data_IF_774925644073
#
_entry.id   IF_774925644073
#
_cell.length_a   1.000
_cell.length_b   1.000
_cell.length_c   1.000
_cell.angle_alpha   90.00
_cell.angle_beta   90.00
_cell.angle_gamma   90.00
#
_symmetry.space_group_name_H-M   'P 1'
#
loop_
_entity.id
_entity.type
_entity.pdbx_description
1 polymer ?
#
# COMPACT_ATOMS: atom_id res chain seq x y z
N UNK A 1 -3.79 -21.42 -19.94
CA UNK A 1 -3.85 -20.36 -18.87
C UNK A 1 -1.92 -20.85 -18.63
N UNK A 2 -1.61 -19.55 -18.30
CA UNK A 2 0.00 -19.19 -17.78
C UNK A 2 -0.04 -19.73 -16.80
N UNK A 3 1.66 -20.03 -16.40
CA UNK A 3 1.85 -20.89 -15.14
C UNK A 3 3.05 -20.33 -14.77
N UNK A 4 3.64 -19.81 -13.69
CA UNK A 4 5.08 -19.81 -13.11
C UNK A 4 5.56 -20.80 -12.18
N UNK A 5 7.02 -20.76 -12.47
CA UNK A 5 7.47 -21.68 -11.24
C UNK A 5 8.36 -20.60 -10.28
N UNK A 6 8.26 -20.37 -9.08
CA UNK A 6 9.28 -19.63 -7.61
C UNK A 6 9.56 -21.01 -7.12
N UNK A 7 10.64 -20.69 -6.37
CA UNK A 7 11.10 -20.80 -4.90
C UNK A 7 10.17 -22.01 -4.09
N UNK A 8 9.01 -21.24 -3.94
CA UNK A 8 8.11 -20.80 -2.72
C UNK A 8 7.12 -21.91 -3.58
N UNK A 9 6.92 -22.29 -4.76
CA UNK A 9 5.70 -22.89 -5.15
C UNK A 9 5.69 -22.82 -6.72
N UNK A 10 4.70 -23.31 -7.69
CA UNK A 10 3.87 -23.32 -8.92
C UNK A 10 2.82 -22.71 -8.96
N UNK A 11 2.49 -21.87 -9.80
CA UNK A 11 1.21 -20.76 -9.79
C UNK A 11 0.78 -20.97 -11.69
N UNK A 12 -0.53 -20.93 -11.41
CA UNK A 12 -1.19 -21.28 -12.23
C UNK A 12 -2.42 -19.90 -12.49
N UNK A 13 -2.12 -18.92 -13.60
CA UNK A 13 -2.84 -17.10 -13.55
C UNK A 13 -3.46 -17.59 -14.59
N UNK A 14 -4.34 -16.40 -14.98
CA UNK A 14 -5.35 -16.36 -15.98
C UNK A 14 -4.94 -15.47 -16.79
N UNK A 15 -5.42 -14.81 -17.55
CA UNK A 15 -4.99 -14.21 -19.22
C UNK A 15 -6.46 -13.57 -19.31
N UNK A 16 -5.99 -11.57 -19.48
CA UNK A 16 -7.78 -10.92 -19.59
C UNK A 16 -7.12 -10.73 -21.15
N UNK A 17 -7.94 -11.11 -21.99
CA UNK A 17 -8.39 -11.35 -23.02
C UNK A 17 -7.81 -10.14 -23.44
N UNK A 18 -8.52 -8.97 -23.03
CA UNK A 18 -9.06 -7.40 -23.86
C UNK A 18 -7.59 -6.63 -24.07
N UNK A 19 -6.56 -6.85 -22.66
CA UNK A 19 -4.80 -6.23 -22.65
C UNK A 19 -4.38 -7.39 -22.99
N UNK A 20 -4.11 -8.61 -23.27
CA UNK A 20 -3.07 -9.66 -23.76
C UNK A 20 -2.19 -10.04 -22.53
N UNK A 21 -2.23 -9.55 -21.54
CA UNK A 21 -1.96 -9.44 -19.80
C UNK A 21 -2.43 -11.05 -19.54
N UNK A 22 -1.02 -11.51 -19.11
CA UNK A 22 -1.35 -12.38 -17.87
C UNK A 22 -1.13 -12.18 -16.42
N UNK A 23 -2.34 -12.47 -15.56
CA UNK A 23 -2.05 -11.98 -14.16
C UNK A 23 -1.82 -13.41 -12.85
N UNK A 24 -1.56 -13.04 -12.19
CA UNK A 24 -1.22 -14.19 -11.20
C UNK A 24 -1.93 -13.42 -10.04
N UNK A 25 -2.47 -14.08 -8.88
CA UNK A 25 -3.31 -13.26 -7.81
C UNK A 25 -2.73 -14.33 -6.63
N UNK A 26 -2.83 -13.73 -5.29
CA UNK A 26 -3.00 -14.28 -4.10
C UNK A 26 -1.47 -14.91 -4.28
N UNK A 27 -0.62 -14.66 -4.64
CA UNK A 27 0.83 -15.10 -4.30
C UNK A 27 1.39 -14.75 -3.12
N UNK A 28 1.93 -15.80 -1.93
CA UNK A 28 2.56 -15.43 -1.20
C UNK A 28 4.17 -14.44 -0.69
N UNK A 29 4.14 -13.39 -0.14
CA UNK A 29 5.41 -13.05 -0.07
C UNK A 29 6.34 -12.92 0.87
N UNK A 30 5.29 -13.76 2.22
CA UNK A 30 5.90 -13.81 3.29
C UNK A 30 5.42 -14.97 3.92
N UNK A 31 5.98 -16.13 5.05
CA UNK A 31 5.17 -17.05 5.84
C UNK A 31 4.16 -16.32 6.44
N UNK A 32 3.26 -16.81 7.38
CA UNK A 32 2.02 -16.67 7.40
C UNK A 32 2.22 -15.70 9.29
N UNK A 33 1.68 -14.51 9.15
CA UNK A 33 2.41 -13.30 9.53
C UNK A 33 1.66 -13.81 11.29
N UNK A 34 2.96 -13.36 12.14
CA UNK A 34 3.05 -14.03 13.34
C UNK A 34 2.29 -12.28 14.07
N UNK A 35 1.29 -12.22 15.11
CA UNK A 35 0.67 -10.96 15.45
C UNK A 35 2.10 -10.28 16.18
N UNK A 36 1.71 -8.70 15.62
CA UNK A 36 2.65 -7.78 16.20
C UNK A 36 4.10 -8.34 16.08
N UNK A 37 4.15 -9.10 14.75
CA UNK A 37 5.96 -9.46 14.59
C UNK A 37 6.36 -9.26 13.33
N UNK A 38 7.54 -8.58 12.71
CA UNK A 38 8.07 -8.55 11.50
C UNK A 38 7.86 -10.08 10.36
N UNK A 39 7.60 -9.24 9.43
CA UNK A 39 7.26 -10.18 8.21
C UNK A 39 8.42 -10.97 8.73
N UNK A 40 8.41 -12.38 8.07
CA UNK A 40 9.49 -13.26 7.83
C UNK A 40 9.56 -13.99 6.24
N UNK A 41 11.00 -13.76 5.95
CA UNK A 41 11.15 -14.34 4.48
C UNK A 41 10.48 -15.80 4.07
N UNK A 42 9.89 -16.19 3.55
CA UNK A 42 9.40 -17.63 2.39
C UNK A 42 11.06 -18.42 2.51
N UNK A 43 11.38 -19.23 2.96
CA UNK A 43 11.98 -20.27 3.24
C UNK A 43 11.94 -22.16 3.01
N UNK A 44 11.86 -21.81 1.11
CA UNK A 44 11.14 -22.87 1.11
C UNK A 44 10.02 -23.22 0.10
N UNK A 45 9.05 -24.02 0.23
CA UNK A 45 8.03 -24.46 -0.06
C UNK A 45 6.86 -23.89 0.99
N UNK A 46 6.17 -23.04 0.03
CA UNK A 46 5.00 -22.38 0.54
C UNK A 46 3.68 -23.29 1.03
N UNK A 47 3.50 -24.51 0.35
CA UNK A 47 2.16 -25.41 0.24
C UNK A 47 2.80 -26.85 1.26
N UNK A 48 2.19 -27.57 1.99
CA UNK A 48 2.43 -29.21 2.53
C UNK A 48 1.98 -29.73 1.08
N UNK A 49 1.94 -29.50 -0.06
CA UNK A 49 1.77 -29.77 -1.11
C UNK A 49 3.06 -30.54 -2.08
N UNK A 50 3.03 -31.43 -2.36
CA UNK A 50 4.23 -32.13 -3.07
C UNK A 50 4.78 -31.06 -4.41
N UNK A 51 5.84 -31.79 -4.76
CA UNK A 51 6.55 -30.73 -5.61
C UNK A 51 6.11 -30.59 -6.81
N UNK A 52 4.77 -31.39 -7.23
CA UNK A 52 4.28 -30.85 -8.60
C UNK A 52 2.93 -30.56 -8.68
N UNK A 53 2.09 -30.04 -7.18
CA UNK A 53 1.18 -29.39 -6.83
C UNK A 53 0.89 -28.05 -7.71
N UNK A 54 0.31 -27.48 -8.67
CA UNK A 54 -0.08 -26.24 -8.96
C UNK A 54 -1.21 -25.03 -8.32
N UNK A 55 -0.58 -24.24 -7.12
CA UNK A 55 -1.56 -23.46 -7.05
C UNK A 55 -2.62 -22.52 -8.31
N UNK A 56 -3.99 -22.40 -7.98
CA UNK A 56 -4.57 -21.41 -8.54
C UNK A 56 -4.37 -20.28 -7.67
N UNK A 57 -3.94 -18.89 -8.88
CA UNK A 57 -3.66 -17.85 -8.44
C UNK A 57 -4.76 -16.93 -9.64
N UNK A 58 -5.64 -18.04 -10.49
CA UNK A 58 -7.13 -16.56 -10.58
C UNK A 58 -7.62 -16.37 -10.14
N UNK A 59 -7.69 -16.17 -8.87
CA UNK A 59 -8.68 -15.88 -7.34
C UNK A 59 -7.59 -14.86 -6.86
N UNK A 60 -8.20 -13.75 -6.32
CA UNK A 60 -7.37 -13.14 -5.37
C UNK A 60 -7.54 -14.05 -4.06
N UNK A 61 -6.23 -13.31 -3.37
CA UNK A 61 -5.95 -14.23 -2.15
C UNK A 61 -6.49 -13.42 -0.46
N UNK A 62 -5.99 -13.39 0.47
CA UNK A 62 -7.02 -12.97 1.46
C UNK A 62 -6.12 -11.56 1.58
N UNK A 63 -7.49 -10.57 2.63
CA UNK A 63 -7.19 -9.55 3.11
C UNK A 63 -6.83 -9.34 4.37
N UNK A 64 -5.86 -8.39 4.72
CA UNK A 64 -6.15 -7.68 6.21
C UNK A 64 -7.53 -7.85 6.82
N UNK A 65 -7.54 -8.44 8.16
CA UNK A 65 -8.98 -7.47 8.39
C UNK A 65 -8.91 -6.27 9.08
N UNK A 66 -10.11 -5.85 8.35
CA UNK A 66 -10.25 -4.11 8.88
C UNK A 66 -11.78 -3.84 8.67
N UNK A 67 -11.70 -3.00 9.54
CA UNK A 67 -12.99 -2.03 9.52
C UNK A 67 -13.59 -1.53 7.79
N UNK A 68 -14.93 -1.33 7.34
CA UNK A 68 -15.15 -1.06 6.46
C UNK A 68 -15.06 0.62 6.46
N UNK A 69 -14.21 1.02 4.73
CA UNK A 69 -13.62 2.54 4.94
C UNK A 69 -15.00 3.43 5.07
N UNK A 70 -14.51 4.16 5.75
CA UNK A 70 -15.63 5.54 5.35
C UNK A 70 -15.46 6.58 4.61
N UNK A 71 -14.61 6.36 3.79
CA UNK A 71 -13.97 7.16 2.66
C UNK A 71 -14.70 6.74 1.04
N UNK A 72 -14.83 5.51 1.34
CA UNK A 72 -15.30 4.75 -0.02
C UNK A 72 -16.39 5.30 -0.66
N UNK A 73 -17.45 5.32 0.40
CA UNK A 73 -18.54 5.45 0.07
C UNK A 73 -18.68 7.05 -0.75
N UNK A 74 -17.72 8.17 -0.95
CA UNK A 74 -17.27 9.28 -1.22
C UNK A 74 -16.39 9.42 -2.52
N UNK A 75 -15.44 8.66 -2.55
CA UNK A 75 -14.96 8.29 -3.49
C UNK A 75 -15.62 6.97 -5.03
N UNK A 76 -16.35 5.96 -4.52
CA UNK A 76 -17.17 5.65 -5.39
C UNK A 76 -18.28 6.38 -5.67
N UNK A 77 -18.40 7.46 -5.02
CA UNK A 77 -19.84 8.31 -5.64
C UNK A 77 -20.77 7.09 -6.11
N UNK A 78 -21.37 7.27 -7.35
CA UNK A 78 -22.77 6.70 -7.60
C UNK A 78 -22.52 4.95 -7.69
N UNK A 79 -21.30 4.84 -7.84
CA UNK A 79 -20.79 3.30 -8.76
C UNK A 79 -20.41 2.14 -7.31
N UNK A 80 -21.24 1.18 -7.92
CA UNK A 80 -21.58 -0.02 -6.60
C UNK A 80 -19.82 -0.54 -6.57
N UNK A 81 -19.54 -0.30 -5.06
CA UNK A 81 -18.11 -0.43 -4.40
C UNK A 81 -18.11 -2.16 -4.35
N UNK A 82 -17.12 -2.64 -5.37
CA UNK A 82 -17.33 -3.72 -5.73
C UNK A 82 -16.51 -4.72 -4.41
N UNK A 83 -17.46 -5.80 -3.86
CA UNK A 83 -17.04 -6.39 -2.90
C UNK A 83 -15.60 -6.45 -2.32
N UNK A 84 -15.11 -5.98 -1.68
CA UNK A 84 -13.72 -6.32 -1.49
C UNK A 84 -13.42 -7.64 -1.31
N UNK A 85 -12.68 -8.48 -2.38
CA UNK A 85 -12.97 -9.93 -3.23
C UNK A 85 -12.28 -10.89 -2.34
N UNK A 86 -11.61 -10.98 -1.50
CA UNK A 86 -10.67 -11.78 -0.63
C UNK A 86 -11.07 -11.85 0.89
N UNK A 87 -11.29 -13.00 0.96
CA UNK A 87 -11.38 -14.01 2.68
C UNK A 87 -10.57 -13.27 3.80
N UNK A 88 -10.99 -12.10 4.96
CA UNK A 88 -10.24 -11.98 5.83
C UNK A 88 -8.85 -12.59 6.30
N UNK A 89 -8.00 -12.84 6.58
CA UNK A 89 -7.20 -13.11 7.31
C UNK A 89 -5.92 -13.06 8.11
N UNK A 90 -5.35 -12.69 8.87
CA UNK A 90 -5.16 -12.26 9.88
C UNK A 90 -3.50 -12.89 9.45
N UNK A 91 -3.45 -14.20 9.15
CA UNK A 91 -2.11 -14.84 9.01
C UNK A 91 -1.52 -14.53 7.48
N UNK A 92 -2.25 -15.05 7.05
CA UNK A 92 -2.11 -15.42 5.07
C UNK A 92 -2.61 -14.01 4.16
N UNK A 93 -3.22 -12.69 4.87
CA UNK A 93 -2.97 -11.67 4.39
C UNK A 93 -1.41 -10.95 3.54
N UNK A 94 -0.48 -11.60 3.41
CA UNK A 94 0.94 -11.06 3.16
C UNK A 94 0.80 -11.51 1.45
N UNK A 95 0.29 -11.59 0.69
CA UNK A 95 -0.33 -11.49 -0.25
C UNK A 95 0.47 -10.43 -1.48
N UNK A 96 0.66 -10.95 -2.93
CA UNK A 96 0.66 -10.05 -4.20
C UNK A 96 0.15 -10.11 -5.33
N UNK A 97 -0.18 -9.51 -6.05
CA UNK A 97 -0.60 -9.99 -7.72
C UNK A 97 0.42 -9.24 -8.40
N UNK A 98 0.46 -10.18 -9.36
CA UNK A 98 1.58 -9.77 -10.86
C UNK A 98 0.41 -9.73 -12.62
N UNK A 99 0.77 -8.74 -12.65
CA UNK A 99 0.15 -8.43 -14.12
C UNK A 99 1.71 -8.20 -14.51
N UNK A 100 1.50 -9.73 -15.88
CA UNK A 100 2.96 -9.68 -16.60
C UNK A 100 1.86 -9.42 -18.00
N UNK A 101 2.57 -8.38 -19.02
CA UNK A 101 2.06 -8.80 -20.35
C UNK A 101 2.97 -9.37 -21.28
N UNK A 102 1.75 -10.20 -22.28
CA UNK A 102 2.27 -11.34 -23.14
C UNK A 102 3.65 -11.16 -23.51
N UNK A 103 3.97 -10.16 -24.06
CA UNK A 103 5.17 -9.79 -24.68
C UNK A 103 6.69 -10.07 -23.64
N UNK A 104 6.34 -10.20 -22.60
CA UNK A 104 7.29 -10.81 -21.09
C UNK A 104 7.29 -11.61 -20.77
N UNK A 105 5.99 -12.66 -21.45
CA UNK A 105 6.38 -14.51 -21.51
C UNK A 105 6.67 -14.92 -22.39
N UNK A 106 6.75 -14.08 -24.05
CA UNK A 106 7.74 -14.67 -25.21
C UNK A 106 9.10 -15.27 -25.01
N UNK A 107 9.16 -15.89 -25.89
CA UNK A 107 9.76 -16.95 -26.66
C UNK A 107 11.22 -16.04 -26.37
N UNK A 108 12.63 -15.53 -25.46
CA UNK A 108 13.30 -15.13 -25.72
C UNK A 108 13.26 -13.36 -24.97
N UNK A 109 12.39 -13.79 -24.57
CA UNK A 109 12.10 -11.92 -23.55
C UNK A 109 12.73 -12.09 -22.58
N UNK A 110 13.84 -13.07 -22.01
CA UNK A 110 14.34 -12.68 -20.68
C UNK A 110 15.58 -12.08 -21.71
N UNK A 111 15.93 -11.72 -22.63
CA UNK A 111 17.18 -11.25 -23.08
C UNK A 111 16.71 -9.39 -22.95
N UNK A 112 15.52 -9.19 -23.09
CA UNK A 112 14.87 -7.87 -22.79
C UNK A 112 13.44 -7.93 -21.74
N UNK A 113 14.28 -7.71 -20.50
CA UNK A 113 13.05 -7.44 -19.21
C UNK A 113 12.65 -6.33 -19.20
N UNK A 114 11.35 -6.01 -18.77
CA UNK A 114 10.30 -4.76 -18.51
C UNK A 114 10.61 -4.31 -17.08
N UNK A 115 10.59 -2.89 -17.22
CA UNK A 115 10.47 -1.79 -16.02
C UNK A 115 9.53 -2.67 -15.12
N UNK A 116 9.76 -2.46 -13.83
CA UNK A 116 8.76 -3.57 -13.04
C UNK A 116 8.33 -1.84 -11.92
N UNK A 117 7.00 -2.22 -11.84
CA UNK A 117 6.33 -0.99 -10.82
C UNK A 117 5.88 -1.87 -9.66
N UNK A 118 6.22 -1.58 -8.11
CA UNK A 118 5.28 -1.97 -6.99
C UNK A 118 4.39 -1.40 -6.55
N UNK A 119 2.56 -1.38 -6.43
CA UNK A 119 1.99 -0.60 -6.10
C UNK A 119 1.54 -0.88 -4.29
N UNK A 120 1.77 0.28 -3.93
CA UNK A 120 1.10 0.05 -2.02
C UNK A 120 -0.21 0.82 -2.30
N UNK A 121 -1.39 0.03 -1.97
CA UNK A 121 -2.86 0.76 -1.59
C UNK A 121 -2.72 2.36 -0.87
N UNK A 122 -3.78 2.57 -0.58
CA UNK A 122 -3.99 3.74 0.21
C UNK A 122 -5.03 3.51 1.23
N UNK A 123 -5.77 3.98 2.03
CA UNK A 123 -6.90 4.00 2.96
C UNK A 123 -6.33 4.06 4.35
N UNK A 124 -5.50 5.49 4.44
CA UNK A 124 -5.25 5.70 6.07
C UNK A 124 -4.69 4.22 6.98
N UNK A 125 -4.02 3.71 6.68
CA UNK A 125 -3.57 2.85 7.31
C UNK A 125 -4.67 1.69 7.60
N UNK A 126 -5.64 1.90 7.79
CA UNK A 126 -7.03 1.11 8.52
C UNK A 126 -7.78 0.69 7.54
N UNK A 127 -7.60 0.53 6.29
CA UNK A 127 -8.24 0.03 5.10
C UNK A 127 -7.21 -0.16 4.03
N UNK A 128 -8.31 -1.37 3.05
CA UNK A 128 -7.40 -0.96 1.62
C UNK A 128 -7.12 -2.26 1.21
N UNK A 129 -7.18 -2.89 -0.01
CA UNK A 129 -6.42 -4.31 -0.52
C UNK A 129 -6.20 -3.98 -2.26
N UNK A 130 -5.38 -4.66 -2.33
CA UNK A 130 -4.77 -4.56 -3.78
C UNK A 130 -5.58 -5.15 -4.72
N UNK A 131 -7.49 -5.42 -4.38
CA UNK A 131 -8.34 -6.43 -4.96
C UNK A 131 -8.96 -5.10 -5.11
N UNK A 132 -9.16 -3.96 -4.80
CA UNK A 132 -10.05 -2.65 -5.14
C UNK A 132 -9.91 -2.72 -6.61
N UNK A 133 -11.23 -2.77 -7.29
CA UNK A 133 -11.05 -2.93 -8.80
C UNK A 133 -10.33 -1.51 -9.55
N UNK A 134 -10.11 -0.57 -9.40
CA UNK A 134 -9.03 0.20 -9.90
C UNK A 134 -7.86 0.42 -9.09
N UNK A 135 -7.34 -0.95 -8.96
CA UNK A 135 -6.29 -1.23 -8.76
C UNK A 135 -5.78 -1.68 -9.71
N UNK A 136 -6.31 -2.67 -10.42
CA UNK A 136 -6.06 -3.48 -11.56
C UNK A 136 -5.27 -2.72 -12.58
N UNK A 137 -3.39 -3.97 -12.55
CA UNK A 137 -2.51 -3.56 -13.11
C UNK A 137 -2.68 -4.02 -14.86
N UNK A 138 -3.90 -3.83 -15.27
CA UNK A 138 -3.94 -4.68 -16.48
C UNK A 138 -4.01 -3.67 -18.03
N UNK A 139 -4.36 -2.36 -17.77
CA UNK A 139 -4.25 -1.44 -18.74
C UNK A 139 -3.11 -0.91 -18.74
N UNK A 140 -2.05 -0.86 -17.26
CA UNK A 140 -1.26 0.22 -17.24
C UNK A 140 -0.15 -1.09 -17.86
N UNK A 141 -0.25 -2.25 -17.30
CA UNK A 141 0.83 -3.56 -17.77
C UNK A 141 0.98 -3.72 -19.38
N UNK A 142 0.12 -3.19 -20.26
CA UNK A 142 -0.69 -3.60 -21.49
C UNK A 142 0.71 -2.42 -22.42
N UNK A 143 -0.28 -0.91 -22.23
CA UNK A 143 0.16 0.27 -22.51
C UNK A 143 1.51 0.85 -22.35
N UNK A 144 1.83 1.00 -20.92
CA UNK A 144 3.19 0.53 -20.23
C UNK A 144 4.38 -0.26 -20.86
N UNK A 145 3.99 -1.02 -21.11
CA UNK A 145 4.57 -2.45 -21.35
C UNK A 145 5.97 -2.64 -20.32
N UNK A 146 5.17 -2.67 -18.92
CA UNK A 146 5.82 -2.92 -17.81
C UNK A 146 5.05 -3.96 -16.72
N UNK A 147 6.00 -4.23 -16.21
CA UNK A 147 5.16 -5.57 -14.90
C UNK A 147 4.59 -4.94 -13.97
N UNK A 148 3.61 -5.37 -13.05
CA UNK A 148 3.06 -4.35 -12.20
C UNK A 148 2.89 -5.09 -11.11
N UNK A 149 3.08 -5.05 -10.00
CA UNK A 149 2.95 -5.73 -8.37
C UNK A 149 2.11 -4.80 -7.73
N UNK A 150 0.63 -5.22 -7.35
CA UNK A 150 0.31 -4.84 -6.45
C UNK A 150 0.43 -5.72 -5.12
N UNK A 151 0.53 -5.06 -4.11
CA UNK A 151 0.95 -5.69 -2.49
C UNK A 151 -0.28 -5.62 -1.82
N UNK A 152 -0.68 -7.05 -0.86
CA UNK A 152 -0.98 -6.57 0.39
C UNK A 152 -0.64 -6.10 1.30
N UNK A 153 -0.83 -5.27 2.43
CA UNK A 153 -0.02 -5.49 3.80
C UNK A 153 -1.08 -5.31 5.04
N UNK A 154 0.08 -5.48 6.18
CA UNK A 154 -0.79 -5.28 7.29
C UNK A 154 -1.46 -3.88 7.65
N UNK A 155 -2.45 -3.59 8.02
CA UNK A 155 -3.11 -2.57 8.44
C UNK A 155 -3.72 -2.52 9.65
N UNK A 156 -4.24 -1.34 9.99
CA UNK A 156 -4.62 -1.15 11.75
C UNK A 156 -4.06 -1.32 13.03
N UNK A 157 -4.68 -1.60 13.98
CA UNK A 157 -3.86 -2.02 15.22
C UNK A 157 -3.26 -3.44 14.56
N UNK A 158 -3.37 -4.18 13.74
CA UNK A 158 -2.20 -5.44 13.18
C UNK A 158 -1.30 -5.15 12.79
N UNK A 159 -0.86 -3.88 12.00
CA UNK A 159 -0.14 -3.74 11.02
C UNK A 159 0.98 -2.38 11.92
N UNK A 160 0.24 -1.07 12.65
CA UNK A 160 0.35 0.07 13.03
C UNK A 160 0.45 0.11 14.40
N UNK A 161 -0.22 -0.57 15.20
CA UNK A 161 0.10 -0.01 16.75
C UNK A 161 1.52 0.14 17.45
N UNK A 162 1.54 0.99 18.18
CA UNK A 162 2.38 1.36 18.42
C UNK A 162 2.93 0.70 19.96
N UNK A 163 3.75 -0.51 20.23
CA UNK A 163 3.44 -0.89 21.83
C UNK A 163 5.11 -0.60 22.53
N UNK A 164 5.43 0.48 22.28
CA UNK A 164 6.66 0.97 23.50
C UNK A 164 7.96 0.29 22.76
N UNK A 165 7.79 -0.01 22.03
CA UNK A 165 9.32 -0.63 21.24
C UNK A 165 10.01 -0.58 19.85
N UNK A 166 10.59 0.26 19.82
CA UNK A 166 10.82 0.69 18.34
C UNK A 166 11.51 -0.34 17.31
N UNK A 167 11.84 -1.59 18.05
CA UNK A 167 12.12 -2.69 17.31
C UNK A 167 11.01 -3.51 16.71
N UNK A 168 9.72 -2.91 16.99
CA UNK A 168 8.23 -4.01 16.48
C UNK A 168 7.55 -2.72 15.82
N UNK A 169 8.06 -1.50 15.76
CA UNK A 169 7.57 -0.18 14.98
C UNK A 169 7.08 -0.63 13.51
N UNK A 170 5.65 -0.33 13.06
CA UNK A 170 5.02 -0.25 11.85
C UNK A 170 5.54 -1.62 10.81
N UNK A 171 5.37 -2.97 11.65
CA UNK A 171 4.43 -4.43 10.96
C UNK A 171 4.40 -4.10 9.26
N UNK A 172 3.53 -2.89 9.26
CA UNK A 172 3.00 -2.65 7.59
C UNK A 172 3.89 -2.01 6.84
N UNK A 173 4.87 -1.39 7.27
CA UNK A 173 6.20 -1.29 6.78
C UNK A 173 7.10 -1.94 6.66
N UNK A 174 7.29 -2.89 7.45
CA UNK A 174 8.15 -4.15 7.40
C UNK A 174 7.77 -4.90 6.14
N UNK A 175 6.09 -4.68 6.10
CA UNK A 175 5.45 -5.79 5.27
C UNK A 175 5.69 -5.20 3.84
N UNK A 176 6.01 -3.75 3.48
CA UNK A 176 6.29 -3.20 2.12
C UNK A 176 7.93 -4.20 2.19
N UNK A 177 9.16 -3.59 2.76
CA UNK A 177 9.93 -3.94 2.61
C UNK A 177 10.13 -5.35 1.63
N UNK A 178 9.46 -6.22 3.13
CA UNK A 178 9.65 -7.77 1.94
C UNK A 178 8.82 -7.77 1.02
N UNK A 179 8.16 -7.19 0.76
CA UNK A 179 7.89 -7.32 -0.71
C UNK A 179 8.28 -7.08 -1.76
N UNK A 180 9.18 -6.02 -1.38
CA UNK A 180 10.16 -5.46 -2.35
C UNK A 180 11.30 -6.80 -2.95
N UNK A 181 11.99 -7.17 -1.89
CA UNK A 181 12.35 -7.91 -1.42
C UNK A 181 12.33 -9.04 -2.44
N UNK A 182 11.16 -9.61 -2.18
CA UNK A 182 10.54 -11.03 -2.91
C UNK A 182 10.25 -10.39 -4.82
N UNK A 183 10.12 -9.02 -4.74
CA UNK A 183 10.18 -8.53 -5.94
C UNK A 183 11.36 -8.83 -6.49
N UNK A 184 12.69 -8.44 -6.28
CA UNK A 184 14.08 -8.15 -6.38
C UNK A 184 14.42 -9.58 -6.56
N UNK A 185 13.92 -10.82 -5.68
CA UNK A 185 14.25 -12.18 -6.09
C UNK A 185 13.65 -13.05 -7.02
N UNK A 186 12.89 -12.80 -6.82
CA UNK A 186 11.29 -13.28 -8.00
C UNK A 186 10.88 -12.48 -9.54
N UNK A 187 10.86 -11.39 -9.67
CA UNK A 187 9.76 -10.61 -10.50
C UNK A 187 10.36 -11.03 -11.62
N UNK A 188 11.80 -11.70 -12.20
CA UNK A 188 12.49 -12.09 -13.20
C UNK A 188 11.53 -13.58 -13.96
N UNK A 189 10.76 -14.14 -13.01
CA UNK A 189 10.24 -15.12 -13.37
C UNK A 189 8.95 -14.54 -14.18
N UNK A 190 8.29 -13.31 -14.08
CA UNK A 190 7.50 -12.83 -14.51
C UNK A 190 7.94 -12.07 -16.27
N UNK A 191 9.40 -12.12 -16.30
CA UNK A 191 10.19 -10.93 -17.25
C UNK A 191 10.07 -9.45 -16.99
N UNK A 192 10.18 -9.62 -15.49
CA UNK A 192 10.44 -8.29 -14.92
C UNK A 192 11.97 -7.91 -14.26
N UNK A 193 12.61 -6.65 -14.52
CA UNK A 193 13.71 -6.57 -14.53
C UNK A 193 14.00 -6.09 -12.85
N UNK A 194 14.85 -6.81 -12.15
CA UNK A 194 14.57 -6.20 -10.89
C UNK A 194 15.73 -5.20 -10.42
N UNK A 195 16.34 -4.87 -11.42
CA UNK A 195 17.41 -3.94 -11.19
C UNK A 195 16.54 -2.88 -11.70
N UNK A 196 15.33 -2.72 -12.20
CA UNK A 196 14.75 -1.64 -12.94
C UNK A 196 13.39 -1.20 -12.10
N UNK A 197 13.13 -1.55 -11.01
CA UNK A 197 12.00 -1.08 -10.28
C UNK A 197 11.92 0.15 -9.96
N UNK A 198 10.09 0.67 -9.81
CA UNK A 198 9.95 1.53 -9.36
C UNK A 198 8.47 1.61 -7.98
N UNK A 199 8.76 1.81 -7.08
CA UNK A 199 8.09 1.86 -6.31
C UNK A 199 6.87 2.97 -5.78
N UNK A 200 5.87 2.44 -6.00
CA UNK A 200 4.50 3.38 -6.45
C UNK A 200 3.64 3.29 -5.08
N UNK A 201 3.13 4.55 -4.87
CA UNK A 201 1.78 4.20 -3.93
C UNK A 201 0.63 5.51 -3.80
N UNK A 202 -0.31 5.54 -3.54
CA UNK A 202 -1.39 6.60 -3.24
C UNK A 202 -1.70 6.72 -1.38
N UNK A 203 -1.90 7.53 -0.92
CA UNK A 203 -2.84 7.83 -0.12
C UNK A 203 -1.61 7.61 1.29
N UNK A 204 -1.96 7.07 1.99
CA UNK A 204 -0.95 5.97 3.04
C UNK A 204 -0.11 5.27 2.26
N UNK A 205 -0.52 4.64 1.40
CA UNK A 205 0.48 3.84 0.92
C UNK A 205 1.70 5.09 -0.01
N UNK A 206 1.49 6.17 -0.40
CA UNK A 206 2.42 7.19 -1.05
C UNK A 206 3.19 7.23 0.15
N UNK A 207 2.77 7.59 1.27
CA UNK A 207 3.70 7.96 2.76
C UNK A 207 4.19 6.75 2.58
N UNK A 208 4.27 5.64 2.87
CA UNK A 208 5.09 4.20 2.58
C UNK A 208 6.03 4.61 1.89
N UNK A 209 5.67 4.97 0.72
CA UNK A 209 6.45 4.77 -0.37
C UNK A 209 7.71 5.77 0.06
N UNK A 210 7.54 7.11 0.29
CA UNK A 210 7.97 7.97 0.63
C UNK A 210 9.04 7.54 1.86
N UNK A 211 8.59 6.59 3.00
CA UNK A 211 9.68 6.20 4.05
C UNK A 211 10.92 5.47 3.28
N UNK A 212 10.26 4.95 2.42
CA UNK A 212 11.38 3.78 1.67
C UNK A 212 12.38 4.42 1.40
N UNK A 213 12.18 5.82 0.67
CA UNK A 213 13.19 6.64 0.22
C UNK A 213 14.36 6.61 0.68
N UNK A 214 14.40 6.40 2.42
CA UNK A 214 15.10 6.92 3.64
C UNK A 214 15.03 5.50 4.17
N UNK A 215 14.71 4.80 4.21
CA UNK A 215 15.10 3.42 4.73
C UNK A 215 15.21 2.42 4.26
N UNK A 216 14.72 1.82 2.69
CA UNK A 216 15.45 0.72 2.10
C UNK A 216 15.66 1.59 0.40
N UNK A 217 16.34 2.51 -0.19
CA UNK A 217 16.42 3.32 -1.18
C UNK A 217 17.35 1.80 -1.77
N UNK A 218 17.48 1.05 -1.57
CA UNK A 218 18.65 -0.30 -2.38
C UNK A 218 17.44 -1.00 -2.97
N UNK A 219 16.02 -1.10 -2.38
CA UNK A 219 15.44 -2.04 -3.55
C UNK A 219 14.35 -1.46 -4.33
N UNK A 220 14.64 -0.29 -4.71
CA UNK A 220 14.08 0.28 -6.17
C UNK A 220 14.98 1.65 -6.63
N UNK A 221 14.79 1.76 -7.99
CA UNK A 221 15.00 2.71 -8.38
C UNK A 221 14.75 3.94 -8.86
N UNK A 222 13.15 3.98 -8.74
CA UNK A 222 12.31 5.39 -8.66
C UNK A 222 11.14 5.20 -7.90
N UNK A 223 10.43 6.14 -7.55
CA UNK A 223 9.22 6.21 -6.93
C UNK A 223 8.65 7.33 -7.62
N UNK A 224 6.89 6.80 -7.34
CA UNK A 224 6.08 7.60 -7.56
C UNK A 224 5.27 8.12 -6.51
N UNK A 225 5.03 9.10 -5.69
CA UNK A 225 3.98 9.41 -4.50
C UNK A 225 3.12 10.14 -4.71
N UNK A 226 2.25 9.49 -4.45
CA UNK A 226 0.22 10.24 -5.14
C UNK A 226 -0.40 10.67 -3.68
N UNK A 227 -0.69 11.58 -4.10
CA UNK A 227 -1.53 12.47 -2.89
C UNK A 227 -1.09 11.73 -1.42
N UNK A 228 0.32 12.13 -1.21
CA UNK A 228 0.60 11.60 0.23
C UNK A 228 0.27 12.93 1.03
N UNK A 229 -0.25 12.46 2.71
CA UNK A 229 -0.03 13.02 3.61
C UNK A 229 1.43 13.64 4.32
N UNK A 230 2.63 14.35 3.14
CA UNK A 230 3.86 13.87 2.86
C UNK A 230 4.34 14.61 4.82
N UNK A 231 3.76 16.00 5.41
CA UNK A 231 4.27 16.60 6.11
C UNK A 231 3.63 15.75 7.84
N UNK A 232 2.90 14.94 7.26
CA UNK A 232 2.56 13.95 8.68
C UNK A 232 3.45 13.46 9.85
N UNK A 233 3.36 13.81 10.91
CA UNK A 233 4.36 12.45 11.60
C UNK A 233 3.20 12.55 12.95
N UNK A 234 3.66 11.44 13.23
CA UNK A 234 3.17 11.08 14.00
C UNK A 234 4.02 10.19 15.42
N UNK A 235 4.15 11.46 16.40
CA UNK A 235 4.92 10.55 17.67
C UNK A 235 4.45 9.77 18.46
N UNK A 236 5.75 8.65 19.30
CA UNK A 236 5.63 7.90 19.81
C UNK A 236 4.88 8.19 21.48
N UNK A 237 4.31 9.46 21.68
CA UNK A 237 3.53 9.87 22.44
C UNK A 237 1.74 9.90 22.65
N UNK A 238 1.49 10.27 21.48
CA UNK A 238 0.07 10.26 20.93
C UNK A 238 -0.34 8.80 20.44
N UNK A 239 0.44 8.28 19.86
CA UNK A 239 0.81 6.68 19.37
C UNK A 239 0.54 5.81 20.52
N UNK A 240 0.75 6.05 21.79
CA UNK A 240 0.62 5.32 23.13
C UNK A 240 -0.48 5.26 23.42
N UNK A 241 -1.21 6.76 23.66
CA UNK A 241 -2.46 7.32 24.12
C UNK A 241 -3.74 7.17 23.03
N UNK A 242 -3.24 6.25 21.66
CA UNK A 242 -3.93 5.57 20.83
C UNK A 242 -4.10 4.04 21.48
N UNK A 243 -2.92 3.27 21.69
CA UNK A 243 -2.60 2.24 21.86
C UNK A 243 -3.34 1.95 23.67
N UNK A 244 -2.91 3.20 24.55
CA UNK A 244 -4.09 2.86 26.07
C UNK A 244 -5.38 2.94 25.24
N UNK A 245 -5.96 3.60 24.61
CA UNK A 245 -7.75 3.52 24.37
C UNK A 245 -7.98 2.30 23.84
N UNK A 246 -7.15 1.35 22.67
CA UNK A 246 -7.26 0.37 22.43
C UNK A 246 -7.29 -0.87 23.31
N UNK A 247 -6.47 -0.73 24.41
CA UNK A 247 -6.11 -1.38 25.26
C UNK A 247 -7.35 -1.39 26.42
N UNK A 248 -7.67 -0.56 26.67
CA UNK A 248 -9.12 0.08 27.45
C UNK A 248 -10.46 -0.38 26.51
N UNK A 249 -10.19 -0.46 25.25
CA UNK A 249 -11.36 -0.68 24.62
C UNK A 249 -11.82 -2.80 24.95
N UNK A 250 -10.81 -3.10 25.18
CA UNK A 250 -10.85 -4.79 25.10
C UNK A 250 -11.65 -5.22 26.03
N UNK A 251 -12.20 -6.49 25.86
CA UNK A 251 -13.26 -6.88 26.32
C UNK A 251 -11.84 -7.41 28.08
N UNK A 252 -12.85 -7.72 29.18
CA UNK A 252 -12.02 -8.18 30.67
C UNK A 252 -11.12 -9.63 30.50
N UNK A 253 -10.09 -9.10 30.72
CA UNK A 253 -8.90 -10.48 30.85
C UNK A 253 -8.51 -10.53 29.30
N UNK A 254 -8.67 -9.49 28.33
CA UNK A 254 -8.10 -10.12 26.87
C UNK A 254 -6.79 -8.94 26.92
N UNK A 255 -6.37 -9.08 25.76
CA UNK A 255 -4.74 -8.75 25.58
C UNK A 255 -4.66 -8.35 23.88
N UNK A 256 -4.07 -7.88 23.52
CA UNK A 256 -3.65 -7.64 22.17
C UNK A 256 -3.33 -8.78 21.61
N UNK A 257 -2.85 -9.84 22.29
CA UNK A 257 -2.40 -10.66 21.69
C UNK A 257 -3.49 -12.06 21.81
N UNK A 258 -4.11 -12.30 22.64
CA UNK A 258 -4.92 -12.91 22.60
C UNK A 258 -6.48 -12.45 22.51
N UNK A 259 -6.79 -11.65 21.96
CA UNK A 259 -8.16 -11.06 21.81
C UNK A 259 -8.11 -11.69 20.08
N UNK A 260 -9.34 -12.13 19.94
CA UNK A 260 -10.19 -12.19 18.66
C UNK A 260 -10.08 -10.69 17.35
N UNK A 261 -10.18 -11.45 16.15
CA UNK A 261 -10.19 -10.49 15.70
C UNK A 261 -11.09 -9.35 15.41
N UNK A 262 -12.53 -9.75 15.83
CA UNK A 262 -13.51 -8.95 15.92
C UNK A 262 -13.28 -8.21 17.01
N UNK A 263 -12.89 -8.68 17.88
CA UNK A 263 -12.79 -8.12 19.47
C UNK A 263 -11.52 -7.08 19.12
N UNK A 264 -10.31 -7.32 18.31
CA UNK A 264 -9.73 -6.44 17.79
C UNK A 264 -10.38 -4.82 17.11
N UNK A 265 -10.81 -5.78 16.15
CA UNK A 265 -11.73 -4.65 14.96
C UNK A 265 -12.56 -3.60 15.73
N UNK A 266 -13.39 -4.58 17.07
CA UNK A 266 -13.80 -3.18 17.63
C UNK A 266 -13.25 -1.94 18.41
N UNK A 267 -12.35 -3.15 18.91
CA UNK A 267 -11.35 -1.71 20.14
C UNK A 267 -10.94 -0.70 18.88
N UNK A 268 -10.37 -1.01 17.67
CA UNK A 268 -10.12 -0.20 16.93
C UNK A 268 -10.92 0.96 16.89
N UNK A 269 -12.35 0.59 16.26
CA UNK A 269 -13.45 1.47 16.22
C UNK A 269 -13.82 2.45 17.02
N UNK A 270 -13.44 2.06 18.32
CA UNK A 270 -13.43 2.80 19.32
C UNK A 270 -12.23 3.96 19.26
N UNK A 271 -11.01 3.75 19.31
CA UNK A 271 -9.74 4.57 19.33
C UNK A 271 -10.48 5.22 18.34
N UNK A 272 -10.68 4.88 16.79
CA UNK A 272 -10.67 5.88 15.80
C UNK A 272 -12.25 6.64 15.81
N UNK A 273 -12.86 6.29 16.64
CA UNK A 273 -13.81 7.17 17.19
C UNK A 273 -13.21 8.38 18.48
N UNK A 274 -12.57 8.31 19.09
CA UNK A 274 -12.28 9.11 20.16
C UNK A 274 -11.20 10.08 19.58
N UNK A 275 -9.90 9.65 18.81
CA UNK A 275 -9.05 10.09 18.06
C UNK A 275 -9.67 10.77 16.70
N UNK A 276 -10.21 10.30 16.53
CA UNK A 276 -10.84 10.69 14.64
C UNK A 276 -10.94 12.18 14.04
N UNK A 277 -10.94 12.91 14.75
CA UNK A 277 -10.77 14.16 14.38
C UNK A 277 -9.34 14.30 13.22
N UNK A 278 -8.55 13.55 13.05
CA UNK A 278 -7.35 13.65 12.32
C UNK A 278 -7.21 12.37 11.52
N UNK A 279 -7.29 12.71 10.51
CA UNK A 279 -6.77 11.48 9.33
C UNK A 279 -5.17 11.19 9.86
N UNK A 280 -5.90 9.33 10.27
CA UNK A 280 -4.39 8.72 10.75
C UNK A 280 -3.67 8.47 11.93
N UNK A 281 -4.66 7.62 12.62
CA UNK A 281 -4.04 7.23 14.13
C UNK A 281 -3.60 6.32 14.62
N UNK A 282 -3.50 5.26 13.01
CA UNK A 282 -2.39 4.05 13.13
C UNK A 282 -1.51 4.45 11.89
N UNK A 283 -0.87 5.29 11.75
CA UNK A 283 0.24 5.89 11.06
C UNK A 283 2.00 5.07 11.73
N UNK A 284 2.76 4.85 10.25
CA UNK A 284 4.05 4.70 11.01
C UNK A 284 4.27 5.75 11.66
N UNK A 285 5.22 5.30 13.11
CA UNK A 285 5.71 6.02 14.01
C UNK A 285 6.96 6.52 13.80
N UNK A 286 7.71 7.84 13.80
CA UNK A 286 8.76 8.50 14.10
C UNK A 286 9.20 8.71 15.43
N UNK A 287 10.11 7.89 15.87
CA UNK A 287 10.75 7.74 17.00
C UNK A 287 12.22 8.38 16.92
N UNK A 288 13.00 9.31 17.40
CA UNK A 288 14.44 9.33 17.20
C UNK A 288 15.18 9.96 15.38
N UNK A 289 13.61 10.32 15.13
CA UNK A 289 14.46 10.68 13.60
C UNK A 289 14.53 9.25 12.80
N UNK A 290 14.57 7.92 13.42
CA UNK A 290 14.50 6.82 12.59
C UNK A 290 13.46 6.77 12.12
N UNK A 291 13.10 6.20 10.70
CA UNK A 291 12.27 5.97 9.82
C UNK A 291 11.91 4.36 10.12
N UNK A 292 10.78 3.62 10.70
CA UNK A 292 10.12 2.32 10.31
C UNK A 292 10.77 1.56 9.34
N UNK A 293 11.83 0.76 9.55
CA UNK A 293 12.38 -0.18 8.67
C UNK A 293 13.55 -0.29 8.83
N UNK A 294 14.94 -0.02 9.47
CA UNK A 294 16.07 0.36 9.62
C UNK A 294 16.89 -1.16 10.20
N UNK A 295 16.87 -2.03 9.54
CA UNK A 295 18.23 -3.12 10.15
C UNK A 295 18.79 -2.98 8.95
N UNK A 296 19.95 -2.17 8.36
CA UNK A 296 20.71 -2.65 7.69
C UNK A 296 20.87 -0.66 7.58
N UNK A 297 22.69 -1.07 7.70
CA UNK A 297 23.74 0.35 7.84
C UNK A 297 23.89 0.47 6.22
N UNK A 298 22.91 1.73 6.15
CA UNK A 298 22.82 2.20 4.65
C UNK A 298 24.42 2.88 4.72
N UNK A 299 24.98 1.96 3.42
CA UNK A 299 25.84 2.78 2.68
C UNK A 299 25.95 3.94 2.14
N UNK A 300 26.68 5.35 2.70
CA UNK A 300 26.50 6.20 2.52
C UNK A 300 26.24 7.48 1.10
N UNK A 301 26.48 6.48 0.29
CA UNK A 301 26.65 6.54 -1.44
C UNK A 301 25.05 7.60 -1.57
N UNK A 302 24.46 8.37 -1.46
CA UNK A 302 23.32 9.25 -1.54
C UNK A 302 22.74 8.67 -2.75
N UNK A 303 21.91 7.44 -2.67
CA UNK A 303 21.37 6.87 -3.94
C UNK A 303 20.38 7.91 -4.27
N UNK A 304 20.81 8.63 -5.28
CA UNK A 304 19.83 9.60 -5.96
C UNK A 304 18.52 8.77 -6.77
N UNK A 305 17.30 9.07 -6.64
CA UNK A 305 16.46 8.80 -7.20
C UNK A 305 15.78 9.66 -8.46
N UNK A 306 14.91 9.17 -9.58
CA UNK A 306 13.66 10.07 -9.96
C UNK A 306 12.98 9.62 -9.32
N UNK A 307 11.75 11.04 -8.63
CA UNK A 307 10.68 10.72 -7.97
C UNK A 307 9.52 11.51 -8.70
N UNK A 308 8.49 11.08 -9.10
CA UNK A 308 7.18 12.08 -9.24
C UNK A 308 6.73 11.82 -8.32
N UNK A 309 6.02 13.31 -7.54
CA UNK A 309 5.43 13.25 -6.91
C UNK A 309 4.10 14.14 -7.31
N UNK A 310 2.85 13.96 -6.98
CA UNK A 310 1.31 14.34 -7.51
C UNK A 310 0.85 14.55 -6.48
N UNK A 311 -0.73 15.15 -6.82
CA UNK A 311 -1.48 15.53 -5.57
C UNK A 311 -2.84 16.13 -6.53
N UNK A 312 -4.13 15.52 -6.03
CA UNK A 312 -5.04 15.85 -6.68
C UNK A 312 -5.53 17.55 -6.88
N UNK A 313 -6.35 17.90 -7.58
CA UNK A 313 -6.61 19.81 -7.71
C UNK A 313 -7.88 19.56 -6.50
N UNK A 314 -8.67 18.79 -5.85
CA UNK A 314 -9.56 18.95 -4.91
C UNK A 314 -9.07 17.50 -3.99
N UNK A 315 -7.83 17.48 -4.02
CA UNK A 315 -8.00 16.05 -2.92
C UNK A 315 -8.47 16.00 -1.62
N UNK A 316 -8.79 17.31 -0.88
CA UNK A 316 -9.59 17.54 0.42
C UNK A 316 -11.16 17.06 0.57
N UNK A 317 -11.79 17.16 -1.05
CA UNK A 317 -13.02 17.14 -0.95
C UNK A 317 -13.79 15.65 -0.14
N UNK A 318 -13.58 14.52 -0.21
CA UNK A 318 -13.69 13.41 -0.21
C UNK A 318 -13.97 13.18 1.35
N UNK A 319 -12.12 14.27 1.73
CA UNK A 319 -12.29 14.09 3.68
C UNK A 319 -13.30 15.55 4.70
N UNK A 320 -13.55 16.83 3.21
CA UNK A 320 -14.67 17.21 3.90
C UNK A 320 -16.00 16.29 4.03
N UNK A 321 -16.58 16.03 3.08
CA UNK A 321 -17.84 14.90 2.91
C UNK A 321 -17.77 13.98 4.05
N UNK A 322 -16.65 13.43 4.41
CA UNK A 322 -16.76 12.79 5.71
C UNK A 322 -17.37 13.49 6.74
N UNK A 323 -16.86 15.18 6.66
CA UNK A 323 -17.12 15.71 8.02
C UNK A 323 -18.63 16.35 8.20
N UNK A 324 -19.22 16.87 6.97
CA UNK A 324 -20.37 17.89 6.57
C UNK A 324 -21.42 17.32 5.63
N UNK A 325 -20.99 15.91 5.42
CA UNK A 325 -22.18 14.74 4.30
C UNK A 325 -22.34 15.10 2.93
N UNK A 326 -22.93 14.29 2.41
CA UNK A 326 -22.80 14.32 0.90
C UNK A 326 -23.39 15.45 0.12
N UNK A 327 -23.29 16.36 0.89
CA UNK A 327 -23.68 18.23 -0.15
C UNK A 327 -22.22 18.91 -0.35
N UNK A 328 -21.64 18.57 0.11
CA UNK A 328 -20.09 18.41 0.11
C UNK A 328 -19.86 19.09 -1.13
N UNK A 329 -19.30 20.39 -1.63
CA UNK A 329 -18.43 20.58 -3.12
C UNK A 329 -16.81 20.66 -2.92
N UNK A 330 -16.05 20.82 -3.96
CA UNK A 330 -14.71 20.66 -4.11
C UNK A 330 -14.45 21.81 -3.75
N UNK A 331 -15.25 22.97 -3.76
CA UNK A 331 -14.78 24.42 -3.55
C UNK A 331 -15.53 24.64 -1.81
N UNK A 332 -15.90 24.47 -1.49
CA UNK A 332 -16.26 24.25 -0.18
C UNK A 332 -15.01 24.75 1.07
N UNK A 333 -14.99 25.26 1.60
CA UNK A 333 -14.23 26.15 2.59
C UNK A 333 -13.25 24.66 3.59
N UNK A 334 -14.04 23.81 3.54
CA UNK A 334 -13.01 22.32 4.55
C UNK A 334 -12.22 22.17 3.61
N UNK A 335 -13.02 21.81 2.12
CA UNK A 335 -12.01 20.61 1.02
C UNK A 335 -11.14 21.63 0.49
N UNK A 336 -11.01 22.82 0.33
CA UNK A 336 -10.15 23.52 -0.20
C UNK A 336 -8.83 23.49 0.99
N UNK A 337 -9.54 23.94 2.28
CA UNK A 337 -8.35 23.78 3.29
C UNK A 337 -7.89 22.28 4.13
N UNK A 338 -8.21 21.14 3.84
CA UNK A 338 -7.91 20.08 3.34
C UNK A 338 -7.09 19.48 2.06
N UNK A 339 -7.41 20.30 1.36
CA UNK A 339 -6.56 20.02 -0.03
C UNK A 339 -4.96 20.70 0.31
N UNK A 340 -5.19 21.85 0.32
CA UNK A 340 -3.89 22.88 0.57
C UNK A 340 -3.36 22.13 1.66
N UNK A 341 -3.59 22.27 3.32
CA UNK A 341 -2.78 21.87 3.72
C UNK A 341 -2.31 20.43 4.05
N UNK A 342 -3.19 19.42 3.23
CA UNK A 342 -2.97 18.51 4.51
C UNK A 342 -2.56 17.08 2.32
N UNK A 343 -2.51 18.07 1.46
CA UNK A 343 -1.70 16.86 0.70
C UNK A 343 -0.87 18.37 -0.65
N UNK A 344 -1.50 19.12 -0.99
CA UNK A 344 -0.96 20.24 -2.43
C UNK A 344 0.47 20.95 -1.50
N UNK A 345 0.30 21.61 -0.80
CA UNK A 345 1.47 22.37 0.06
C UNK A 345 2.52 20.91 0.76
N UNK A 346 2.05 20.39 1.52
CA UNK A 346 3.37 18.95 1.49
C UNK A 346 4.01 18.36 1.19
N UNK A 347 2.64 17.81 -0.14
CA UNK A 347 3.68 17.76 -1.59
C UNK A 347 4.80 18.50 -2.45
N UNK A 348 4.35 19.85 -2.01
CA UNK A 348 5.41 20.64 -3.04
C UNK A 348 6.50 20.69 -1.95
N UNK A 349 6.18 20.73 -0.85
CA UNK A 349 7.48 20.45 0.73
C UNK A 349 8.45 19.69 0.40
N UNK A 350 7.45 18.50 -0.15
CA UNK A 350 8.50 17.18 0.11
C UNK A 350 9.10 17.31 -1.47
N UNK A 351 8.52 17.74 -2.69
CA UNK A 351 9.17 17.42 -3.76
C UNK A 351 10.34 18.47 -3.35
N UNK A 352 10.38 19.65 -3.18
CA UNK A 352 11.29 20.53 -2.82
C UNK A 352 12.87 19.88 -1.94
N UNK A 353 12.28 19.32 -0.63
CA UNK A 353 13.04 18.63 0.19
C UNK A 353 13.71 17.63 -0.50
N UNK A 354 13.35 16.59 -1.24
CA UNK A 354 13.89 16.00 -2.02
C UNK A 354 15.11 16.45 -3.30
N UNK A 355 14.35 17.45 -3.77
CA UNK A 355 15.07 17.98 -5.14
C UNK A 355 16.54 18.40 -4.11
N UNK A 356 16.45 19.11 -2.93
CA UNK A 356 17.21 19.83 -2.22
C UNK A 356 18.87 18.69 -1.99
N UNK A 357 18.11 17.43 -1.58
CA UNK A 357 19.17 16.16 -1.42
C UNK A 357 19.54 15.39 -2.84
N UNK A 358 19.07 16.25 -3.74
CA UNK A 358 19.93 15.79 -5.30
C UNK A 358 19.10 14.58 -5.98
N UNK A 359 18.18 14.37 -5.62
CA UNK A 359 16.72 13.44 -6.26
C UNK A 359 16.73 13.57 -7.71
N UNK A 360 16.40 13.80 -8.71
CA UNK A 360 15.19 13.91 -9.66
C UNK A 360 13.73 13.79 -9.45
N UNK A 361 13.62 15.21 -9.96
CA UNK A 361 11.67 15.76 -9.54
C UNK A 361 11.10 15.50 -10.15
N UNK A 362 9.92 15.26 -10.18
CA UNK A 362 9.03 15.80 -10.97
C UNK A 362 7.64 15.77 -10.08
N UNK A 363 6.37 16.87 -10.59
CA UNK A 363 5.39 17.42 -10.13
C UNK A 363 4.60 17.12 -10.68
N UNK A 364 2.68 16.68 -10.36
CA UNK A 364 1.85 16.83 -11.25
C UNK A 364 0.74 16.72 -10.78
N UNK A 365 -0.11 18.02 -10.99
CA UNK A 365 -1.30 18.36 -9.92
C UNK A 365 -2.39 17.41 -11.19
N UNK A 366 -2.84 16.79 -10.77
CA UNK A 366 -4.50 16.16 -11.44
C UNK A 366 -5.73 17.10 -11.30
N UNK A 367 -5.98 17.69 -12.31
CA UNK A 367 -7.28 17.95 -12.30
C UNK A 367 -8.55 17.75 -13.22
N UNK A 368 -8.20 16.21 -13.68
CA UNK A 368 -9.48 15.43 -13.92
C UNK A 368 -10.29 14.97 -13.45
N UNK A 369 -11.71 15.12 -13.18
CA UNK A 369 -12.69 14.49 -12.50
C UNK A 369 -14.30 14.85 -13.39
N UNK A 370 -14.74 13.33 -13.25
CA UNK A 370 -16.12 12.50 -14.08
C UNK A 370 -16.86 14.03 -13.97
N UNK A 371 -17.80 13.97 -15.12
CA UNK A 371 -18.56 15.04 -15.30
C UNK A 371 -19.38 15.38 -14.60
N UNK A 372 -20.22 16.22 -14.02
CA UNK A 372 -20.82 16.12 -13.09
C UNK A 372 -20.52 15.85 -11.81
N UNK A 373 -19.61 15.43 -11.51
CA UNK A 373 -19.10 14.96 -9.83
C UNK A 373 -19.00 16.17 -8.92
N UNK A 374 -19.41 16.51 -7.66
CA UNK A 374 -19.35 17.61 -6.82
C UNK A 374 -17.85 18.03 -6.62
N UNK A 375 -17.77 16.24 -5.91
CA UNK A 375 -15.97 16.59 -5.20
C UNK A 375 -14.93 17.01 -6.21
N UNK A 376 -14.77 17.20 -7.36
CA UNK A 376 -14.23 17.44 -8.39
C UNK A 376 -13.02 16.23 -8.70
N UNK A 377 -11.83 16.91 -9.07
CA UNK A 377 -10.53 15.90 -9.40
C UNK A 377 -10.41 15.89 -7.86
N UNK A 378 -11.20 14.38 -6.93
CA UNK A 378 -11.48 14.27 -5.59
C UNK A 378 -9.87 13.13 -5.37
N UNK A 379 -9.69 12.85 -3.96
CA UNK A 379 -8.32 12.25 -4.11
C UNK A 379 -8.93 10.48 -3.89
N UNK A 380 -8.36 10.20 -4.82
CA UNK A 380 -7.82 8.36 -5.63
C UNK A 380 -8.43 8.47 -6.90
N UNK A 381 -8.75 9.52 -7.25
CA UNK A 381 -9.43 9.79 -8.48
C UNK A 381 -8.67 9.54 -10.17
N UNK A 382 -7.40 9.70 -9.83
CA UNK A 382 -5.95 9.66 -10.61
C UNK A 382 -5.79 8.40 -10.72
#
# INVERSE_FOLDING_TARGET
MPTVTLPQGRYRGGTAPSTHVNFYHGIPYCQPFERFQPPKPITGKTTDAGSDEVTDATQFGPICPQNPSKLEPYIYGPWPTPPNGGEADEKRSGVLSVYQPESAAAEGAQKSLLPVIVYAHGGAWQTGSSQINWYTGTALAHDGQCVIVTINYRVGVLGFIYQGDDTKLACGNQDHVLALEWVHDNIRSFGGDPENVTAAGQSAGAYNTQLLLDSRPDLFQRAIIMSSPADRAFGAEDAGKVTETVRASLPEGKTLENASISEILAAQATATKVHGSQVAQFMPVISDGIAPGGRHEVNDKKMKKDVLVTWMQHDGSAFAALSQGPQTTATDELSVKITDGLFKDPSIRLAERLHKAGHGVATLEHQWSPEGYALGATHCVD
#
